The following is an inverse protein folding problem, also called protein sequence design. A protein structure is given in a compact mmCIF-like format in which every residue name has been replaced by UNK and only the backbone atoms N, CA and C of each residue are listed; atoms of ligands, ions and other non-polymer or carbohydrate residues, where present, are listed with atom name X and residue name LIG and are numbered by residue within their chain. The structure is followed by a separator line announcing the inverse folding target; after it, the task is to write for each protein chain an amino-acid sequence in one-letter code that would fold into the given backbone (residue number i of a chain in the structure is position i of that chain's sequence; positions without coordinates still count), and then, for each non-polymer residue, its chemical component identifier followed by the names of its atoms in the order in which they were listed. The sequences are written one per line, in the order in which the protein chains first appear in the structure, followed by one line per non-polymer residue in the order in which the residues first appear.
data_IF_821772288577
#
_entry.id   IF_821772288577
#
_cell.length_a   1.000
_cell.length_b   1.000
_cell.length_c   1.000
_cell.angle_alpha   90.00
_cell.angle_beta   90.00
_cell.angle_gamma   90.00
#
_symmetry.space_group_name_H-M   'P 1'
#
loop_
_entity.id
_entity.type
_entity.pdbx_description
1 polymer ?
#
# COMPACT_ATOMS: atom_id res chain seq x y z
N UNK A 1 -22.18 -16.48 10.77
CA UNK A 1 -22.18 -15.21 9.73
C UNK A 1 -23.50 -15.80 8.92
N UNK A 2 -25.18 -14.59 9.48
CA UNK A 2 -26.36 -15.05 8.64
C UNK A 2 -26.36 -14.14 7.32
N UNK A 3 -25.57 -12.85 7.75
CA UNK A 3 -25.72 -11.73 6.60
C UNK A 3 -24.41 -11.23 6.47
N UNK A 4 -23.93 -12.13 4.93
CA UNK A 4 -22.60 -11.76 5.01
C UNK A 4 -23.19 -10.52 3.66
N UNK A 5 -21.57 -9.66 3.34
CA UNK A 5 -21.40 -8.55 2.92
C UNK A 5 -20.42 -9.24 2.19
N UNK A 6 -20.43 -9.22 0.94
CA UNK A 6 -19.27 -9.57 -0.03
C UNK A 6 -18.70 -7.91 -0.22
N UNK A 7 -17.03 -8.30 0.52
CA UNK A 7 -16.02 -7.37 0.30
C UNK A 7 -16.50 -6.68 -1.46
N UNK A 8 -16.86 -5.42 -1.27
CA UNK A 8 -16.77 -4.59 -2.27
C UNK A 8 -15.65 -4.51 -3.42
N UNK A 9 -14.58 -4.88 -3.06
CA UNK A 9 -13.30 -5.43 -4.57
C UNK A 9 -13.36 -6.49 -4.51
N UNK A 10 -14.22 -7.80 -3.95
CA UNK A 10 -14.34 -9.34 -4.64
C UNK A 10 -15.55 -9.19 -6.10
N UNK A 11 -14.49 -10.04 -6.78
CA UNK A 11 -15.01 -10.48 -8.12
C UNK A 11 -15.66 -11.54 -8.18
N UNK A 12 -16.33 -12.09 -9.12
CA UNK A 12 -16.98 -13.63 -9.27
C UNK A 12 -17.07 -13.76 -10.78
N UNK A 13 -16.85 -15.15 -11.13
CA UNK A 13 -17.26 -15.77 -12.67
C UNK A 13 -17.54 -17.15 -12.94
N UNK A 14 -19.11 -17.04 -13.22
CA UNK A 14 -19.75 -18.29 -13.40
C UNK A 14 -18.61 -19.24 -14.67
N UNK A 15 -18.34 -20.56 -14.22
CA UNK A 15 -17.71 -21.27 -15.49
C UNK A 15 -18.75 -22.53 -15.25
N UNK A 16 -18.14 -23.69 -16.19
CA UNK A 16 -18.24 -24.66 -16.51
C UNK A 16 -18.51 -25.95 -14.83
N UNK A 17 -19.41 -25.88 -14.23
CA UNK A 17 -19.18 -26.47 -13.03
C UNK A 17 -18.26 -25.78 -12.00
N UNK A 18 -18.23 -24.83 -11.95
CA UNK A 18 -17.09 -23.95 -11.29
C UNK A 18 -17.64 -22.40 -11.43
N UNK A 19 -17.77 -21.58 -10.02
CA UNK A 19 -17.81 -20.47 -9.84
C UNK A 19 -16.53 -19.83 -9.63
N UNK A 20 -15.63 -18.70 -10.11
CA UNK A 20 -13.98 -18.63 -9.74
C UNK A 20 -14.55 -17.03 -8.81
N UNK A 21 -14.18 -17.09 -7.70
CA UNK A 21 -13.53 -15.96 -7.31
C UNK A 21 -12.44 -14.91 -7.18
N UNK A 22 -12.43 -13.73 -7.21
CA UNK A 22 -10.83 -13.21 -7.06
C UNK A 22 -11.25 -11.98 -5.75
N UNK A 23 -10.16 -11.73 -5.67
CA UNK A 23 -9.76 -10.88 -4.32
C UNK A 23 -8.38 -10.74 -4.36
N UNK A 24 -7.92 -9.53 -4.04
CA UNK A 24 -6.53 -8.85 -3.93
C UNK A 24 -5.41 -9.53 -5.06
N UNK A 25 -6.02 -9.71 -6.15
CA UNK A 25 -5.26 -10.42 -7.13
C UNK A 25 -5.44 -12.07 -6.80
N UNK A 26 -6.08 -12.95 -6.23
CA UNK A 26 -5.70 -14.65 -5.88
C UNK A 26 -8.03 -14.50 -6.55
N UNK A 27 -7.43 -15.80 -6.85
CA UNK A 27 -8.47 -16.93 -7.68
C UNK A 27 -8.52 -17.70 -6.62
N UNK A 28 -9.87 -17.88 -6.72
CA UNK A 28 -10.67 -18.98 -5.90
C UNK A 28 -11.96 -19.90 -6.13
N UNK A 29 -11.38 -21.46 -6.40
CA UNK A 29 -12.76 -21.83 -7.37
C UNK A 29 -13.62 -22.66 -6.12
N UNK A 30 -14.87 -22.32 -6.46
CA UNK A 30 -16.10 -22.99 -5.91
C UNK A 30 -16.82 -24.13 -7.07
N UNK A 31 -16.34 -25.47 -6.52
CA UNK A 31 -17.05 -26.52 -7.60
C UNK A 31 -19.02 -26.34 -7.14
N UNK A 32 -19.51 -26.27 -8.02
CA UNK A 32 -20.59 -26.83 -8.17
C UNK A 32 -21.44 -27.01 -9.45
N UNK A 33 -22.82 -27.50 -9.17
CA UNK A 33 -23.31 -28.52 -10.17
C UNK A 33 -24.62 -27.26 -10.33
N UNK A 34 -24.09 -26.00 -10.26
CA UNK A 34 -25.46 -24.96 -10.33
C UNK A 34 -24.52 -23.53 -10.04
N UNK A 35 -23.97 -23.57 -11.00
CA UNK A 35 -22.71 -22.21 -11.11
C UNK A 35 -23.78 -20.89 -11.02
N UNK A 36 -24.49 -21.14 -11.71
CA UNK A 36 -25.75 -19.33 -11.68
C UNK A 36 -26.48 -19.12 -10.75
N UNK A 37 -26.86 -20.41 -10.25
CA UNK A 37 -27.98 -20.20 -9.34
C UNK A 37 -26.56 -19.54 -7.78
N UNK A 38 -25.44 -20.42 -7.92
CA UNK A 38 -24.22 -19.55 -7.20
C UNK A 38 -24.48 -18.20 -6.98
N UNK A 39 -23.95 -18.25 -8.48
CA UNK A 39 -23.81 -16.08 -9.12
C UNK A 39 -25.15 -15.27 -8.01
N UNK A 40 -26.65 -15.98 -8.21
CA UNK A 40 -27.51 -15.51 -7.75
C UNK A 40 -27.93 -15.61 -6.20
N UNK A 41 -27.26 -16.31 -5.55
CA UNK A 41 -27.38 -16.15 -4.32
C UNK A 41 -26.34 -15.31 -3.73
N UNK A 42 -24.99 -15.34 -4.40
CA UNK A 42 -24.13 -14.67 -4.16
C UNK A 42 -24.07 -12.80 -4.44
N UNK A 43 -25.13 -12.81 -5.21
CA UNK A 43 -25.47 -11.43 -5.80
C UNK A 43 -26.35 -10.64 -4.29
N UNK A 44 -26.67 -11.63 -3.66
CA UNK A 44 -27.85 -10.86 -2.47
C UNK A 44 -26.95 -11.17 -0.98
N UNK A 45 -25.31 -11.71 -0.94
CA UNK A 45 -24.37 -10.98 0.04
C UNK A 45 -24.51 -9.73 0.12
N UNK A 46 -25.30 -8.74 0.24
CA UNK A 46 -25.54 -7.43 0.15
C UNK A 46 -25.35 -7.36 2.37
N UNK A 47 -25.02 -7.69 2.78
CA UNK A 47 -25.12 -7.58 4.31
C UNK A 47 -26.11 -7.41 5.13
N UNK A 48 -27.11 -7.60 4.14
CA UNK A 48 -29.14 -6.88 4.81
C UNK A 48 -29.70 -8.31 4.81
N UNK A 49 -29.17 -9.24 3.80
CA UNK A 49 -30.20 -10.45 3.50
C UNK A 49 -29.80 -11.50 3.81
N UNK A 50 -30.78 -12.63 4.89
CA UNK A 50 -30.17 -14.04 5.66
C UNK A 50 -29.63 -14.65 4.00
N UNK A 51 -28.69 -15.33 4.29
CA UNK A 51 -27.77 -16.28 3.41
C UNK A 51 -28.60 -17.13 3.17
N UNK A 52 -29.09 -17.69 4.07
CA UNK A 52 -30.21 -19.38 3.77
C UNK A 52 -31.56 -18.74 3.17
N UNK A 53 -31.93 -17.50 2.88
CA UNK A 53 -32.89 -17.28 2.34
C UNK A 53 -32.44 -16.69 1.11
N UNK A 54 -31.33 -15.96 0.84
CA UNK A 54 -30.50 -15.38 -0.51
C UNK A 54 -30.33 -17.10 -0.92
N UNK A 55 -30.11 -17.91 -0.68
CA UNK A 55 -29.63 -19.30 -1.39
C UNK A 55 -30.77 -20.13 -1.58
N UNK A 56 -32.20 -19.93 -1.14
CA UNK A 56 -32.78 -20.44 -0.53
C UNK A 56 -34.13 -19.85 -2.23
N UNK A 57 -33.76 -19.14 -2.54
CA UNK A 57 -34.57 -17.81 -3.33
C UNK A 57 -33.88 -18.22 -4.72
N UNK A 58 -32.21 -18.36 -4.73
CA UNK A 58 -31.56 -18.81 -5.91
C UNK A 58 -31.60 -20.79 -6.52
N UNK A 59 -32.67 -21.50 -5.32
CA UNK A 59 -32.56 -23.00 -5.45
C UNK A 59 -31.32 -23.60 -5.00
N UNK A 60 -30.59 -22.91 -4.32
CA UNK A 60 -29.33 -23.61 -3.61
C UNK A 60 -29.75 -24.28 -2.56
N UNK A 61 -29.81 -25.68 -2.41
CA UNK A 61 -29.83 -26.93 -0.97
C UNK A 61 -29.12 -25.84 0.01
N UNK A 62 -29.47 -27.11 1.29
CA UNK A 62 -29.01 -26.70 2.55
C UNK A 62 -27.35 -27.16 2.75
N UNK A 63 -27.59 -28.10 1.82
CA UNK A 63 -25.90 -28.70 1.95
C UNK A 63 -25.08 -27.85 1.26
N UNK A 64 -25.82 -27.39 0.17
CA UNK A 64 -24.74 -26.24 -0.79
C UNK A 64 -24.47 -25.24 -0.48
N UNK A 65 -25.54 -24.69 0.27
CA UNK A 65 -25.76 -23.26 1.31
C UNK A 65 -24.77 -23.30 1.88
N UNK A 66 -24.51 -24.36 2.83
CA UNK A 66 -22.96 -24.64 3.99
C UNK A 66 -22.24 -24.11 3.40
N UNK A 67 -21.41 -25.39 2.24
CA UNK A 67 -20.38 -25.47 1.80
C UNK A 67 -20.19 -24.21 1.01
N UNK A 68 -20.78 -23.08 0.82
CA UNK A 68 -20.76 -21.99 0.13
C UNK A 68 -20.13 -20.89 1.14
N UNK A 69 -20.95 -20.45 2.34
CA UNK A 69 -20.71 -19.98 3.31
C UNK A 69 -19.49 -20.11 3.88
N UNK A 70 -19.17 -21.29 4.06
CA UNK A 70 -17.81 -21.85 4.47
C UNK A 70 -16.26 -21.43 3.74
N UNK A 71 -16.63 -21.79 2.06
CA UNK A 71 -15.64 -21.18 1.29
C UNK A 71 -15.98 -19.54 1.37
N UNK A 72 -16.65 -18.79 0.96
CA UNK A 72 -17.18 -17.84 1.59
C UNK A 72 -16.51 -16.86 2.60
N UNK A 73 -16.31 -17.73 3.53
CA UNK A 73 -15.51 -17.36 5.07
C UNK A 73 -14.23 -17.80 5.16
N UNK A 74 -13.75 -19.02 4.80
CA UNK A 74 -12.15 -19.72 5.10
C UNK A 74 -11.92 -18.89 3.96
N UNK A 75 -11.99 -18.09 3.24
CA UNK A 75 -10.94 -17.39 1.41
C UNK A 75 -11.46 -15.83 2.14
N UNK A 76 -12.03 -15.13 3.42
CA UNK A 76 -12.40 -14.18 3.49
C UNK A 76 -12.86 -13.43 2.87
N UNK A 77 -13.62 -14.01 1.63
CA UNK A 77 -14.66 -13.23 0.38
C UNK A 77 -15.49 -12.26 1.04
N UNK A 78 -16.28 -12.61 1.91
CA UNK A 78 -17.09 -11.89 3.06
C UNK A 78 -16.82 -11.22 4.28
N UNK A 79 -17.47 -10.51 5.06
CA UNK A 79 -17.56 -10.23 5.73
C UNK A 79 -19.36 -9.97 6.43
N UNK A 80 -19.24 -9.73 7.98
CA UNK A 80 -20.46 -9.82 8.40
C UNK A 80 -21.31 -8.11 8.30
N UNK A 81 -22.07 -8.48 7.71
CA UNK A 81 -23.08 -7.44 7.42
C UNK A 81 -23.53 -6.70 8.82
N UNK A 82 -23.77 -7.31 9.85
CA UNK A 82 -24.51 -6.72 10.86
C UNK A 82 -23.22 -5.77 11.90
N UNK A 83 -22.16 -6.15 11.59
CA UNK A 83 -20.50 -5.23 12.32
C UNK A 83 -20.11 -4.44 10.90
N UNK A 84 -20.69 -4.64 10.34
CA UNK A 84 -20.00 -3.45 9.16
C UNK A 84 -21.13 -2.50 8.52
N UNK A 85 -22.47 -2.81 8.01
CA UNK A 85 -23.44 -2.08 8.01
C UNK A 85 -24.30 -1.45 9.02
N UNK A 86 -24.42 -0.15 8.83
CA UNK A 86 -25.61 0.72 9.88
C UNK A 86 -26.66 -0.10 9.52
N UNK A 87 -27.93 -0.09 10.63
CA UNK A 87 -29.21 0.06 10.33
C UNK A 87 -30.02 1.03 10.00
N UNK A 88 -29.22 2.07 10.61
CA UNK A 88 -29.72 2.85 10.00
C UNK A 88 -29.35 3.88 8.86
N UNK A 89 -29.12 2.87 7.72
CA UNK A 89 -28.40 3.49 6.86
C UNK A 89 -26.99 4.52 6.65
N UNK A 90 -26.98 5.04 7.55
CA UNK A 90 -25.48 5.90 7.58
C UNK A 90 -23.94 5.17 7.15
N UNK A 91 -22.90 5.72 7.00
CA UNK A 91 -22.05 5.31 6.44
C UNK A 91 -21.18 4.56 7.98
N UNK A 92 -20.43 3.46 8.18
CA UNK A 92 -19.80 3.70 8.96
C UNK A 92 -18.12 3.60 8.81
N UNK A 93 -17.37 3.33 9.51
CA UNK A 93 -15.72 3.58 9.19
C UNK A 93 -15.48 2.26 8.71
N UNK A 94 -15.88 1.08 8.91
CA UNK A 94 -15.79 -0.38 8.50
C UNK A 94 -16.55 -0.52 6.73
N UNK A 95 -17.87 -0.51 6.63
CA UNK A 95 -18.02 0.14 5.45
C UNK A 95 -17.15 0.84 4.65
N UNK A 96 -16.40 2.27 4.81
CA UNK A 96 -16.31 2.90 4.21
C UNK A 96 -14.77 1.87 4.05
N UNK A 97 -13.98 1.66 4.85
CA UNK A 97 -12.68 1.18 4.39
C UNK A 97 -12.51 0.17 3.49
N UNK A 98 -13.64 -0.74 2.79
CA UNK A 98 -14.07 -1.96 2.31
C UNK A 98 -14.03 -1.01 0.91
N UNK A 99 -15.24 -0.17 0.74
CA UNK A 99 -15.61 0.89 -0.31
C UNK A 99 -14.01 1.43 -1.19
N UNK A 100 -13.03 2.15 0.16
CA UNK A 100 -12.03 2.91 -0.44
C UNK A 100 -11.23 1.41 -0.77
N UNK A 101 -11.28 -0.02 -0.77
CA UNK A 101 -10.25 -1.10 -0.87
C UNK A 101 -10.77 -1.34 -1.98
N UNK A 102 -12.01 -1.31 -2.37
CA UNK A 102 -12.39 -1.25 -3.95
C UNK A 102 -11.68 -0.66 -4.53
N UNK A 103 -12.05 0.96 -4.33
CA UNK A 103 -11.15 1.72 -5.36
C UNK A 103 -9.39 1.75 -5.15
N UNK A 104 -8.66 1.27 -4.35
CA UNK A 104 -7.63 1.81 -4.63
C UNK A 104 -6.97 -0.15 -5.37
N UNK A 105 -7.53 -1.04 -5.37
CA UNK A 105 -7.82 -2.13 -5.85
C UNK A 105 -7.60 -2.15 -7.43
N UNK A 106 -8.82 -1.07 -7.54
CA UNK A 106 -9.04 -0.70 -9.08
C UNK A 106 -8.14 0.40 -9.28
N UNK A 107 -7.57 0.91 -9.06
CA UNK A 107 -6.05 2.05 -9.37
C UNK A 107 -5.51 2.18 -9.25
N UNK A 108 -4.81 0.75 -8.39
CA UNK A 108 -3.47 -0.20 -8.68
C UNK A 108 -3.20 -0.37 -10.00
N UNK A 109 -4.47 -1.32 -10.35
CA UNK A 109 -4.18 -1.85 -12.37
C UNK A 109 -4.80 -0.58 -13.14
N UNK A 110 -5.03 0.24 -12.54
CA UNK A 110 -5.50 1.60 -13.78
C UNK A 110 -5.01 2.86 -12.84
N UNK A 111 -4.10 3.50 -12.88
CA UNK A 111 -3.77 4.54 -12.57
C UNK A 111 -4.28 5.77 -12.48
N UNK A 112 -4.78 6.51 -11.93
CA UNK A 112 -4.53 8.24 -12.68
C UNK A 112 -3.14 8.61 -13.11
N UNK A 113 -3.07 8.58 -14.32
CA UNK A 113 -1.89 9.00 -15.34
C UNK A 113 -1.76 10.12 -15.11
N UNK A 114 -0.63 10.16 -13.95
CA UNK A 114 -0.13 11.73 -13.88
C UNK A 114 1.46 11.95 -14.08
N UNK A 115 2.42 11.08 -14.29
CA UNK A 115 3.73 10.73 -14.68
C UNK A 115 3.43 9.32 -16.03
N UNK A 116 4.31 9.05 -16.50
CA UNK A 116 4.66 8.34 -17.61
C UNK A 116 5.12 6.87 -16.41
N UNK A 117 3.96 6.29 -17.26
CA UNK A 117 3.76 4.68 -16.47
C UNK A 117 5.36 4.15 -16.89
N UNK A 118 6.30 3.98 -15.53
CA UNK A 118 7.44 3.26 -15.42
C UNK A 118 7.14 2.26 -14.54
N UNK A 119 7.13 1.09 -15.42
CA UNK A 119 7.24 -0.18 -14.07
C UNK A 119 8.03 -0.56 -14.06
N UNK A 120 9.17 0.16 -12.68
CA UNK A 120 9.84 0.04 -12.58
C UNK A 120 10.33 -1.17 -11.67
N UNK A 121 9.52 -2.07 -11.02
CA UNK A 121 9.32 -2.91 -10.04
C UNK A 121 9.97 -4.04 -11.64
N UNK A 122 9.00 -4.18 -12.64
CA UNK A 122 9.09 -5.52 -13.56
C UNK A 122 10.73 -4.74 -14.00
N UNK A 123 10.84 -4.05 -14.30
CA UNK A 123 12.45 -3.26 -15.00
C UNK A 123 13.10 -3.87 -14.42
N UNK A 124 13.11 -3.31 -12.42
CA UNK A 124 14.33 -4.43 -11.68
C UNK A 124 14.16 -5.88 -12.12
N UNK A 125 12.86 -6.01 -11.68
CA UNK A 125 12.77 -8.09 -11.44
C UNK A 125 13.65 -8.49 -12.77
N UNK A 126 13.66 -8.03 -14.44
CA UNK A 126 13.48 -8.54 -15.25
C UNK A 126 15.09 -7.96 -15.81
N UNK A 127 15.95 -7.55 -14.72
CA UNK A 127 17.36 -6.71 -15.01
C UNK A 127 18.02 -5.50 -15.98
N UNK A 128 16.47 -4.86 -16.50
CA UNK A 128 16.27 -4.30 -17.45
C UNK A 128 16.66 -2.63 -16.90
N UNK A 129 16.37 -2.58 -15.29
CA UNK A 129 16.88 -1.07 -14.47
C UNK A 129 18.22 -0.73 -14.48
N UNK A 130 18.87 0.34 -14.96
CA UNK A 130 20.28 0.50 -14.69
C UNK A 130 21.00 0.50 -12.92
N UNK A 131 21.52 -0.08 -12.50
CA UNK A 131 22.29 -0.33 -11.17
C UNK A 131 22.22 0.49 -10.24
N UNK A 132 22.14 1.91 -10.76
CA UNK A 132 21.94 3.84 -10.10
C UNK A 132 20.80 3.55 -9.76
N UNK A 133 19.77 3.48 -10.82
CA UNK A 133 18.07 3.50 -10.19
C UNK A 133 17.81 2.30 -9.63
N UNK A 134 18.45 1.06 -9.24
CA UNK A 134 18.19 -0.22 -8.39
C UNK A 134 18.45 0.90 -6.68
N UNK A 135 20.10 1.13 -7.26
CA UNK A 135 20.52 1.86 -5.31
C UNK A 135 19.79 2.93 -5.25
N UNK A 136 19.10 4.03 -5.98
CA UNK A 136 18.15 4.93 -5.62
C UNK A 136 17.50 4.78 -5.48
N UNK A 137 16.22 3.67 -5.58
CA UNK A 137 15.26 3.30 -4.95
C UNK A 137 15.19 2.66 -3.57
N UNK A 138 16.17 1.80 -3.56
CA UNK A 138 16.67 1.37 -1.98
C UNK A 138 16.97 2.94 -0.90
N UNK A 139 17.71 3.42 -1.72
CA UNK A 139 17.45 4.54 -0.59
C UNK A 139 16.62 5.32 0.08
N UNK A 140 15.99 5.79 -1.28
CA UNK A 140 14.52 6.78 -0.99
C UNK A 140 13.82 5.74 0.07
N UNK A 141 13.71 4.71 -0.18
CA UNK A 141 12.50 3.34 0.26
C UNK A 141 13.37 3.70 2.00
N UNK A 142 14.96 3.89 2.30
CA UNK A 142 15.14 4.03 3.54
C UNK A 142 14.54 5.24 4.26
N UNK A 143 14.75 6.42 3.22
CA UNK A 143 14.15 7.81 3.42
C UNK A 143 12.71 7.35 4.34
N UNK A 144 11.91 6.67 3.35
CA UNK A 144 10.38 6.66 3.17
C UNK A 144 10.58 6.10 5.02
N UNK A 145 11.14 5.08 5.22
CA UNK A 145 10.93 3.96 6.38
C UNK A 145 11.81 4.79 7.34
N UNK A 146 12.24 5.63 7.59
CA UNK A 146 13.12 6.09 8.53
C UNK A 146 12.07 7.51 8.91
N UNK A 147 11.25 8.07 8.15
CA UNK A 147 10.19 8.79 8.22
C UNK A 147 9.11 8.52 9.08
N UNK A 148 8.47 7.11 8.68
CA UNK A 148 7.61 6.07 9.77
C UNK A 148 7.34 6.90 11.10
N UNK A 149 8.48 6.65 11.90
CA UNK A 149 8.03 6.98 13.11
C UNK A 149 7.57 8.31 13.79
N UNK A 150 8.08 9.62 13.07
CA UNK A 150 7.47 10.76 12.85
C UNK A 150 6.35 10.46 12.65
N UNK A 151 6.07 10.15 11.45
CA UNK A 151 4.36 10.01 11.24
C UNK A 151 3.25 9.39 12.54
N UNK A 152 3.93 7.79 12.85
CA UNK A 152 3.19 7.41 13.51
C UNK A 152 3.26 8.31 15.24
N UNK A 153 3.90 9.33 15.24
CA UNK A 153 3.90 9.83 16.73
C UNK A 153 2.91 11.27 16.59
N UNK A 154 2.69 11.90 15.15
CA UNK A 154 1.88 12.22 15.08
C UNK A 154 0.07 12.10 14.84
N UNK A 155 0.28 10.66 14.54
CA UNK A 155 -1.22 10.10 14.22
C UNK A 155 -1.57 9.44 16.20
N UNK A 156 -0.13 9.36 16.80
CA UNK A 156 -1.04 8.94 18.07
C UNK A 156 -1.33 10.10 18.80
N UNK A 157 -0.35 11.66 18.59
CA UNK A 157 -1.39 12.70 19.13
C UNK A 157 -2.40 13.24 18.40
N UNK A 158 -2.99 13.25 17.62
CA UNK A 158 -3.60 12.93 17.06
C UNK A 158 -5.42 12.34 17.28
N UNK A 159 -4.93 10.87 17.26
CA UNK A 159 -5.79 10.13 17.77
C UNK A 159 -6.84 10.30 18.87
N UNK A 160 -8.40 9.86 19.49
CA UNK A 160 -8.64 10.27 20.29
C UNK A 160 -8.09 9.31 21.48
N UNK A 161 -8.19 9.27 22.51
CA UNK A 161 -8.10 8.65 23.65
C UNK A 161 -8.63 7.59 23.62
N UNK A 162 -8.04 6.60 23.91
CA UNK A 162 -8.91 4.98 24.02
C UNK A 162 -7.80 4.09 22.77
N UNK A 163 -8.76 3.10 22.29
CA UNK A 163 -8.43 2.19 21.73
C UNK A 163 -7.61 2.18 20.24
N UNK A 164 -8.14 3.49 19.02
CA UNK A 164 -7.33 3.89 18.66
C UNK A 164 -5.98 4.88 19.00
N UNK A 165 -5.90 5.56 20.11
CA UNK A 165 -4.78 5.69 20.30
C UNK A 165 -3.76 4.42 20.55
N UNK A 166 -3.86 3.56 21.22
CA UNK A 166 -3.18 2.66 21.88
C UNK A 166 -2.69 1.87 20.35
N UNK A 167 -3.86 1.29 19.54
CA UNK A 167 -3.53 0.81 18.74
C UNK A 167 -2.09 1.49 17.81
N UNK A 168 -2.14 2.88 17.32
CA UNK A 168 -1.27 3.93 16.85
C UNK A 168 0.03 3.47 17.92
N UNK A 169 -0.08 3.39 19.06
CA UNK A 169 1.36 3.41 19.74
C UNK A 169 2.25 2.14 19.66
N UNK A 170 0.61 0.99 19.71
CA UNK A 170 1.34 -0.67 19.45
C UNK A 170 2.04 -0.43 17.55
N UNK A 171 1.42 0.09 17.14
CA UNK A 171 1.98 0.17 15.82
C UNK A 171 3.28 1.04 15.61
N UNK A 172 3.47 2.13 16.48
CA UNK A 172 4.80 2.80 16.27
C UNK A 172 5.95 2.04 17.07
N UNK A 173 5.78 1.34 18.20
CA UNK A 173 6.30 0.88 18.61
C UNK A 173 7.20 -0.43 17.83
N UNK A 174 6.60 -0.97 17.15
CA UNK A 174 6.67 -2.13 15.91
C UNK A 174 7.57 -1.67 15.05
N UNK A 175 7.06 -0.86 14.68
CA UNK A 175 7.88 0.32 13.47
C UNK A 175 8.93 0.96 13.81
N UNK A 176 9.07 1.50 15.28
CA UNK A 176 10.43 2.40 15.57
C UNK A 176 11.73 1.76 14.70
N UNK A 177 11.96 0.93 14.90
CA UNK A 177 13.40 0.29 14.58
C UNK A 177 13.03 -0.06 12.82
N UNK A 178 12.25 -0.21 12.30
CA UNK A 178 12.38 -0.77 11.25
C UNK A 178 13.16 -0.67 9.94
N UNK A 179 13.06 1.47 9.83
CA UNK A 179 13.69 2.81 9.16
C UNK A 179 15.71 1.60 9.41
N UNK A 180 15.91 1.60 10.76
CA UNK A 180 17.34 1.74 11.15
C UNK A 180 18.33 0.59 10.23
N UNK A 181 16.99 -0.27 10.73
CA UNK A 181 17.06 -2.24 10.00
C UNK A 181 17.89 -2.10 8.46
N UNK A 182 16.98 -1.28 7.55
CA UNK A 182 17.55 -1.21 6.65
C UNK A 182 18.46 -0.37 6.32
N UNK A 183 18.41 0.73 7.01
CA UNK A 183 19.76 1.56 6.62
C UNK A 183 20.83 0.94 6.99
N UNK A 184 21.20 0.21 8.26
CA UNK A 184 22.12 -0.56 8.70
C UNK A 184 22.67 -1.50 7.11
N UNK A 185 21.77 -2.54 6.43
CA UNK A 185 22.11 -3.37 5.69
C UNK A 185 22.70 -2.27 4.46
N UNK A 186 21.96 -1.56 3.77
CA UNK A 186 22.03 -0.85 2.68
C UNK A 186 23.41 0.04 2.63
N UNK A 187 23.98 -0.17 4.31
CA UNK A 187 25.31 0.97 4.31
C UNK A 187 26.22 0.00 3.89
N UNK A 188 26.61 -1.16 3.84
CA UNK A 188 26.80 -2.08 3.74
C UNK A 188 27.11 -1.65 1.94
N UNK A 189 26.18 -1.58 1.38
CA UNK A 189 26.83 -1.50 -0.45
C UNK A 189 26.67 -0.33 -0.74
N UNK A 190 26.97 0.61 0.88
CA UNK A 190 27.37 2.33 0.04
C UNK A 190 29.07 2.64 0.52
N UNK A 191 29.81 0.99 0.51
CA UNK A 191 31.15 1.79 1.21
C UNK A 191 31.36 1.84 2.53
N UNK A 192 29.67 1.53 3.52
CA UNK A 192 29.89 1.47 4.40
C UNK A 192 30.74 3.04 5.10
N UNK A 193 30.88 4.01 4.31
CA UNK A 193 32.08 5.41 4.66
C UNK A 193 30.58 6.05 4.97
N UNK A 194 29.54 6.20 3.95
CA UNK A 194 28.51 7.21 3.97
C UNK A 194 27.14 6.64 4.58
N UNK A 195 26.85 7.22 5.49
CA UNK A 195 25.68 7.18 6.09
C UNK A 195 24.38 7.62 5.25
N UNK A 196 23.40 6.91 5.37
CA UNK A 196 22.19 7.25 5.02
C UNK A 196 21.25 8.32 5.55
N UNK A 197 22.09 8.37 7.11
CA UNK A 197 21.50 9.69 7.58
C UNK A 197 22.14 10.65 7.38
N UNK A 198 23.09 10.91 6.43
CA UNK A 198 23.47 11.96 5.84
C UNK A 198 23.10 12.57 4.37
N UNK A 199 22.54 11.42 4.01
CA UNK A 199 22.38 11.84 2.72
C UNK A 199 21.26 12.39 2.51
N UNK A 200 20.82 13.69 1.24
CA UNK A 200 19.54 14.24 1.05
C UNK A 200 18.46 13.26 -0.06
N UNK A 201 17.64 13.43 0.38
CA UNK A 201 16.47 12.59 -0.21
C UNK A 201 15.68 13.26 -1.90
N UNK A 202 15.50 12.50 -2.26
CA UNK A 202 14.59 13.33 -3.61
C UNK A 202 13.48 14.48 -2.90
N UNK A 203 13.10 15.05 -3.89
CA UNK A 203 12.10 16.00 -4.03
C UNK A 203 10.57 15.17 -3.94
N UNK A 204 10.82 14.20 -4.65
CA UNK A 204 9.63 13.56 -4.62
C UNK A 204 9.92 12.63 -3.47
N UNK A 205 10.52 12.04 -2.95
CA UNK A 205 10.31 11.21 -1.86
C UNK A 205 9.84 12.13 -0.68
N UNK A 206 10.66 13.30 -0.22
CA UNK A 206 10.33 14.39 0.38
C UNK A 206 9.02 14.59 0.41
N UNK A 207 7.93 14.84 -0.68
CA UNK A 207 7.02 14.77 -1.29
C UNK A 207 6.00 14.26 -0.41
N UNK A 208 6.38 12.89 -0.58
CA UNK A 208 5.20 11.78 -0.05
C UNK A 208 5.66 11.64 1.86
N UNK A 209 6.86 11.68 2.41
CA UNK A 209 7.14 11.99 3.95
C UNK A 209 6.09 13.32 4.28
N UNK A 210 6.34 14.12 3.82
CA UNK A 210 5.56 15.34 4.26
C UNK A 210 4.03 14.95 4.12
N UNK A 211 3.39 14.48 2.85
CA UNK A 211 1.75 14.38 2.89
C UNK A 211 1.66 13.27 3.65
N UNK A 212 2.43 12.30 3.95
CA UNK A 212 1.56 11.16 5.85
C UNK A 212 1.69 11.93 6.69
N UNK A 213 3.15 12.68 7.06
CA UNK A 213 2.66 13.48 8.13
C UNK A 213 1.87 14.45 8.62
N UNK A 214 1.39 14.65 7.17
CA UNK A 214 0.48 16.25 7.23
C UNK A 214 -0.79 15.63 7.16
N UNK A 215 -0.82 14.17 6.96
CA UNK A 215 -2.22 13.28 7.04
C UNK A 215 -2.48 12.57 8.08
N UNK A 216 -1.27 12.03 9.05
CA UNK A 216 -1.63 11.68 10.51
C UNK A 216 -1.68 13.36 11.28
N UNK A 217 -1.39 14.29 11.31
CA UNK A 217 -1.81 15.46 12.36
C UNK A 217 -3.04 15.73 11.85
N UNK A 218 -3.55 15.47 10.76
CA UNK A 218 -5.06 16.24 10.58
C UNK A 218 -5.80 15.58 11.10
N UNK A 219 -6.08 13.72 11.05
CA UNK A 219 -7.54 12.82 10.52
C UNK A 219 -6.69 11.75 10.88
N UNK A 220 -6.86 10.94 12.38
CA UNK A 220 -6.72 9.37 11.83
C UNK A 220 -7.12 8.48 10.71
N UNK A 221 -8.21 9.17 10.02
CA UNK A 221 -8.64 8.32 9.15
C UNK A 221 -8.18 8.58 7.51
N UNK A 222 -7.39 9.61 7.28
CA UNK A 222 -6.65 10.25 6.45
C UNK A 222 -5.44 9.43 6.62
N UNK A 223 -4.51 9.15 7.81
CA UNK A 223 -3.28 8.35 7.56
C UNK A 223 -3.50 6.86 7.62
N UNK A 224 -4.81 6.29 8.41
CA UNK A 224 -5.19 5.21 8.18
C UNK A 224 -5.47 5.20 6.56
N UNK A 225 -5.94 5.48 5.60
CA UNK A 225 -6.34 5.95 4.01
C UNK A 225 -5.01 5.88 3.48
N UNK A 226 -3.45 6.12 3.94
CA UNK A 226 -2.83 6.28 3.51
C UNK A 226 -1.98 5.08 3.33
N UNK A 227 -1.88 4.48 4.78
CA UNK A 227 -1.51 3.38 4.81
C UNK A 227 -2.34 2.20 4.06
N UNK A 228 -3.36 2.26 3.82
CA UNK A 228 -3.70 0.90 2.62
C UNK A 228 -2.97 0.86 1.95
N UNK A 229 -2.40 1.82 1.23
CA UNK A 229 -1.76 1.24 -0.29
C UNK A 229 -0.40 0.69 0.12
N UNK A 230 0.14 1.02 1.14
CA UNK A 230 1.71 0.44 1.37
C UNK A 230 2.16 -1.10 2.51
N UNK A 231 0.96 -0.74 3.30
CA UNK A 231 0.72 -2.59 4.26
C UNK A 231 0.04 -3.54 2.84
N UNK A 232 0.52 -4.28 3.72
CA UNK A 232 1.10 -6.22 3.14
C UNK A 232 -0.29 -6.82 3.60
N UNK A 233 -1.04 -8.23 3.32
CA UNK A 233 -1.77 -8.77 4.07
C UNK A 233 -1.51 -10.39 3.46
N UNK A 234 -1.35 -11.48 4.43
CA UNK A 234 -1.47 -12.59 3.79
C UNK A 234 -2.65 -12.64 2.90
N UNK A 235 -3.82 -11.87 2.53
CA UNK A 235 -4.59 -11.82 1.42
C UNK A 235 -4.09 -11.94 -0.34
N UNK A 236 -3.18 -10.96 0.18
CA UNK A 236 -2.61 -10.44 -1.15
C UNK A 236 -1.89 -11.33 -1.97
N UNK A 237 -2.42 -11.37 -3.54
CA UNK A 237 -1.10 -12.43 -4.30
C UNK A 237 0.26 -12.37 -4.26
N UNK A 238 0.36 -13.83 -4.07
CA UNK A 238 1.63 -13.92 -4.49
C UNK A 238 2.22 -13.33 -5.58
N UNK A 239 3.38 -12.52 -5.97
CA UNK A 239 4.14 -12.20 -6.75
C UNK A 239 4.73 -13.22 -6.99
N UNK A 240 4.83 -13.04 -9.14
CA UNK A 240 5.10 -14.17 -9.12
C UNK A 240 6.70 -14.37 -9.32
N UNK A 241 7.74 -15.33 -9.29
CA UNK A 241 9.05 -15.09 -9.26
C UNK A 241 9.46 -14.60 -10.43
N UNK A 242 9.13 -13.99 -11.75
CA UNK A 242 9.40 -13.47 -12.67
C UNK A 242 9.18 -12.02 -12.35
N UNK A 243 8.20 -11.96 -11.47
CA UNK A 243 8.30 -10.17 -11.21
C UNK A 243 8.52 -9.70 -9.48
N UNK A 244 8.58 -10.77 -9.03
CA UNK A 244 9.73 -10.40 -7.57
C UNK A 244 10.90 -9.53 -7.56
N UNK A 245 10.70 -8.22 -7.23
CA UNK A 245 11.96 -7.08 -7.25
C UNK A 245 12.83 -8.07 -6.92
N UNK A 246 12.64 -8.47 -5.54
CA UNK A 246 13.92 -8.91 -4.89
C UNK A 246 14.46 -10.31 -5.00
N UNK A 247 14.18 -11.32 -6.23
CA UNK A 247 14.36 -12.10 -6.77
C UNK A 247 15.13 -11.55 -7.72
N UNK A 248 14.94 -11.25 -8.94
CA UNK A 248 15.38 -10.28 -9.59
C UNK A 248 16.71 -9.69 -9.19
N UNK A 249 16.77 -8.74 -8.11
CA UNK A 249 17.92 -8.27 -7.26
C UNK A 249 18.49 -9.03 -7.41
N UNK A 250 18.70 -10.76 -7.09
CA UNK A 250 19.72 -12.02 -6.23
C UNK A 250 20.21 -11.66 -7.86
N UNK A 251 19.15 -11.92 -9.20
CA UNK A 251 19.59 -12.53 -10.25
C UNK A 251 20.29 -11.74 -11.48
N UNK A 252 20.21 -10.55 -10.99
CA UNK A 252 20.77 -9.52 -12.14
C UNK A 252 21.65 -8.16 -11.34
N UNK A 253 21.74 -8.03 -10.58
CA UNK A 253 22.34 -7.38 -9.79
C UNK A 253 23.58 -7.57 -8.54
N UNK A 254 25.23 -6.95 -8.52
CA UNK A 254 25.72 -7.11 -7.68
C UNK A 254 25.47 -6.20 -6.36
N UNK A 255 24.29 -6.89 -5.83
CA UNK A 255 23.86 -6.39 -4.14
C UNK A 255 24.20 -7.45 -2.66
N UNK A 256 24.81 -6.72 -2.11
CA UNK A 256 24.84 -7.87 -0.86
C UNK A 256 23.65 -8.83 -0.50
N UNK A 257 24.15 -9.80 -0.44
CA UNK A 257 22.64 -10.93 -0.29
C UNK A 257 21.46 -10.25 1.32
N UNK A 258 22.29 -9.54 2.56
CA UNK A 258 22.12 -8.77 3.47
C UNK A 258 20.91 -7.71 3.03
N UNK A 259 21.57 -7.12 1.82
CA UNK A 259 20.12 -5.87 2.11
C UNK A 259 19.11 -6.45 1.38
N UNK A 260 19.22 -7.56 -0.01
CA UNK A 260 17.82 -8.39 -0.25
C UNK A 260 17.47 -9.06 0.93
N UNK A 261 17.60 -9.43 1.84
CA UNK A 261 17.53 -10.28 3.23
C UNK A 261 16.46 -9.41 4.14
N UNK A 262 16.90 -8.23 4.22
CA UNK A 262 16.27 -7.03 4.87
C UNK A 262 14.67 -6.52 4.53
N UNK A 263 15.11 -6.00 3.08
CA UNK A 263 13.95 -5.45 2.68
C UNK A 263 12.80 -6.55 2.43
N UNK A 264 13.20 -7.83 1.63
CA UNK A 264 12.14 -8.91 1.83
C UNK A 264 11.72 -9.53 2.72
N UNK A 265 12.46 -9.27 4.02
CA UNK A 265 12.26 -9.50 5.85
C UNK A 265 11.05 -8.35 5.68
N UNK A 266 11.25 -6.76 5.74
CA UNK A 266 10.24 -5.81 6.15
C UNK A 266 8.68 -6.28 5.18
N UNK A 267 9.09 -6.53 3.90
CA UNK A 267 7.73 -7.05 3.34
C UNK A 267 7.12 -8.33 3.72
N UNK A 268 8.13 -8.95 4.06
CA UNK A 268 6.96 -10.04 4.76
C UNK A 268 6.69 -10.05 6.11
N UNK A 269 7.36 -9.19 6.55
CA UNK A 269 7.02 -8.98 8.00
C UNK A 269 5.05 -8.87 8.19
N UNK A 270 4.94 -7.09 7.28
CA UNK A 270 3.81 -6.72 7.08
C UNK A 270 2.71 -7.69 6.78
N UNK A 271 3.20 -8.81 5.66
CA UNK A 271 2.02 -9.40 5.12
C UNK A 271 1.82 -10.30 6.48
N UNK A 272 3.06 -11.24 7.58
CA UNK A 272 2.64 -12.17 8.32
C UNK A 272 2.02 -11.43 9.63
N UNK A 273 2.05 -10.04 9.96
CA UNK A 273 1.48 -9.45 10.85
C UNK A 273 0.49 -8.89 10.65
N UNK A 274 -0.39 -8.68 9.29
CA UNK A 274 -1.49 -8.61 8.43
C UNK A 274 -1.90 -7.26 8.48
N UNK A 275 -0.77 -6.37 8.31
CA UNK A 275 -0.95 -4.93 8.44
C UNK A 275 -1.62 -4.09 7.89
N UNK A 276 -2.08 -4.89 6.82
CA UNK A 276 -3.02 -4.58 5.56
C UNK A 276 -4.33 -4.26 6.11
N UNK A 277 -4.54 -4.89 7.33
CA UNK A 277 -5.85 -4.54 8.11
C UNK A 277 -5.59 -3.12 9.48
N UNK A 278 -4.65 -2.89 9.64
CA UNK A 278 -4.06 -1.99 10.48
C UNK A 278 -4.83 -0.79 10.05
N UNK A 279 -5.28 -0.37 8.78
CA UNK A 279 -6.29 0.82 8.99
C UNK A 279 -7.74 -0.07 9.36
N UNK A 280 -8.07 -1.02 8.70
CA UNK A 280 -9.36 -1.57 9.31
C UNK A 280 -9.58 -1.90 10.56
N UNK A 281 -8.76 -1.60 11.27
CA UNK A 281 -9.07 -1.47 12.65
C UNK A 281 -9.33 0.22 13.09
N UNK A 282 -8.65 0.74 12.43
CA UNK A 282 -8.65 2.67 12.63
C UNK A 282 -10.21 2.63 12.72
N UNK A 283 -10.44 2.82 11.14
CA UNK A 283 -11.85 2.47 10.68
C UNK A 283 -13.00 2.38 11.39
N UNK A 284 -12.76 0.90 11.49
CA UNK A 284 -13.69 -0.06 12.49
C UNK A 284 -13.96 0.63 13.97
N UNK A 285 -13.20 1.54 14.36
CA UNK A 285 -13.62 2.67 15.52
C UNK A 285 -14.46 3.83 15.18
N UNK A 286 -15.31 3.83 14.11
CA UNK A 286 -16.08 5.09 14.04
C UNK A 286 -17.38 4.42 13.63
N UNK A 287 -18.09 4.95 14.55
CA UNK A 287 -19.41 4.86 14.16
C UNK A 287 -19.84 5.10 13.00
N UNK A 288 -20.21 6.23 12.52
CA UNK A 288 -20.71 6.98 11.98
C UNK A 288 -19.41 8.10 11.35
N UNK A 289 -19.40 8.30 9.57
CA UNK A 289 -18.39 8.58 8.91
C UNK A 289 -19.29 10.02 8.19
N UNK A 290 -18.83 10.97 8.21
CA UNK A 290 -19.29 12.01 7.61
C UNK A 290 -19.26 11.92 6.03
N UNK A 291 -20.12 12.86 5.02
CA UNK A 291 -19.76 12.94 3.66
C UNK A 291 -18.77 13.53 3.45
N UNK A 292 -18.04 15.01 4.20
CA UNK A 292 -17.09 15.37 3.95
C UNK A 292 -15.98 14.60 4.28
N UNK A 293 -15.76 13.97 5.38
CA UNK A 293 -14.55 13.01 5.67
C UNK A 293 -14.20 11.99 4.78
N UNK A 294 -15.56 11.43 4.04
CA UNK A 294 -15.43 10.34 3.12
C UNK A 294 -14.89 11.07 2.00
N UNK A 295 -14.98 12.46 1.70
CA UNK A 295 -14.54 12.97 0.39
C UNK A 295 -13.03 13.09 0.34
N UNK A 296 -12.86 13.69 1.84
CA UNK A 296 -11.15 13.63 2.11
C UNK A 296 -10.87 12.33 1.83
N UNK A 297 -11.11 10.98 2.79
CA UNK A 297 -10.31 10.02 2.39
C UNK A 297 -10.38 9.70 1.23
N UNK A 298 -11.14 10.07 0.06
CA UNK A 298 -11.32 9.85 -1.22
C UNK A 298 -10.08 10.26 -2.08
N UNK A 299 -10.18 11.66 -1.49
CA UNK A 299 -9.03 12.52 -1.57
C UNK A 299 -7.13 11.92 -1.85
N UNK A 300 -7.15 11.56 -0.51
CA UNK A 300 -6.08 10.71 0.08
C UNK A 300 -5.85 9.60 -0.44
N UNK A 301 -6.64 8.92 -0.89
CA UNK A 301 -6.57 7.49 -1.50
C UNK A 301 -5.74 8.04 -2.45
N UNK A 302 -6.66 8.63 -3.25
CA UNK A 302 -6.27 9.31 -4.66
C UNK A 302 -4.51 9.82 -4.84
N UNK A 303 -4.59 10.62 -3.98
CA UNK A 303 -3.18 11.62 -3.84
C UNK A 303 -2.28 10.21 -3.75
N UNK A 304 -2.36 9.50 -2.79
CA UNK A 304 -1.73 8.42 -2.20
C UNK A 304 -0.92 7.39 -3.82
N UNK A 305 -1.81 7.03 -4.55
CA UNK A 305 -1.76 6.46 -5.39
C UNK A 305 -1.01 7.06 -6.56
N UNK A 306 -1.22 8.75 -6.68
CA UNK A 306 -0.13 9.42 -7.54
C UNK A 306 1.54 9.77 -6.74
N UNK A 307 1.18 9.38 -5.89
CA UNK A 307 2.28 10.74 -5.20
C UNK A 307 3.42 8.88 -5.01
N UNK A 308 2.97 8.03 -5.34
CA UNK A 308 3.73 6.37 -5.52
C UNK A 308 4.45 6.26 -6.70
N UNK A 309 3.49 7.06 -7.71
CA UNK A 309 3.83 6.81 -9.49
C UNK A 309 4.86 7.87 -9.23
N UNK A 310 4.44 8.88 -8.74
CA UNK A 310 5.71 10.19 -8.58
C UNK A 310 7.28 9.93 -7.67
N UNK A 311 7.19 8.54 -6.82
CA UNK A 311 7.92 8.78 -6.41
C UNK A 311 9.07 7.80 -7.08
N UNK A 312 8.62 6.68 -7.68
CA UNK A 312 9.25 5.52 -9.29
C UNK A 312 9.43 6.62 -10.02
N UNK A 313 8.86 7.48 -10.49
CA UNK A 313 9.49 8.24 -11.62
C UNK A 313 10.23 9.25 -10.99
N UNK A 314 10.37 9.81 -10.01
CA UNK A 314 11.54 10.64 -9.58
C UNK A 314 13.01 10.01 -9.30
N UNK A 315 12.53 8.81 -8.55
CA UNK A 315 13.91 8.13 -8.98
C UNK A 315 14.30 7.38 -9.99
N UNK A 316 13.49 6.93 -11.06
CA UNK A 316 13.91 6.52 -12.49
C UNK A 316 14.67 7.67 -13.31
N UNK A 317 14.06 9.14 -13.54
CA UNK A 317 14.70 10.12 -13.92
C UNK A 317 15.68 10.81 -13.13
N UNK A 318 15.89 10.34 -12.22
CA UNK A 318 17.33 11.32 -11.29
C UNK A 318 18.34 9.87 -11.58
N UNK A 319 18.04 8.55 -11.34
CA UNK A 319 19.19 8.03 -10.94
C UNK A 319 19.68 7.19 -12.48
N UNK A 320 18.64 7.87 -13.71
CA UNK A 320 19.33 7.09 -14.89
C UNK A 320 20.40 7.95 -15.33
N UNK A 321 20.17 9.22 -14.87
CA UNK A 321 21.34 9.94 -15.37
C UNK A 321 22.35 10.51 -14.18
N UNK A 322 22.46 10.25 -12.54
CA UNK A 322 23.36 10.48 -11.85
C UNK A 322 23.60 9.53 -10.79
N UNK A 323 24.63 9.35 -10.06
CA UNK A 323 25.03 8.30 -9.17
C UNK A 323 24.62 8.85 -7.90
N UNK A 324 23.80 7.49 -6.83
CA UNK A 324 23.85 8.15 -5.45
C UNK A 324 24.49 8.63 -4.77
N UNK A 325 25.72 8.53 -5.35
CA UNK A 325 27.21 9.29 -4.61
C UNK A 325 26.86 10.69 -4.51
N UNK A 326 25.73 11.40 -5.39
CA UNK A 326 25.88 12.72 -5.52
C UNK A 326 24.67 12.97 -4.39
N UNK A 327 23.44 12.33 -3.67
CA UNK A 327 23.27 12.69 -2.41
C UNK A 327 23.62 12.78 -1.10
N UNK A 328 25.10 12.20 -1.33
CA UNK A 328 25.68 12.55 0.45
C UNK A 328 26.93 13.61 0.20
N UNK A 329 27.41 14.08 -1.37
CA UNK A 329 27.98 15.15 -1.50
C UNK A 329 27.46 16.87 -1.31
N UNK A 330 27.44 16.92 0.23
CA UNK A 330 26.50 18.52 0.19
C UNK A 330 27.55 19.24 0.23
N UNK A 331 28.57 19.43 -0.40
CA UNK A 331 29.71 20.36 -1.03
C UNK A 331 29.41 21.17 -2.39
N UNK A 332 28.61 19.79 -3.20
CA UNK A 332 28.16 20.22 -4.98
C UNK A 332 26.84 21.14 -4.76
N UNK A 333 25.78 21.16 -3.76
CA UNK A 333 24.85 21.46 -3.74
C UNK A 333 24.32 23.19 -2.86
N UNK A 334 25.55 24.02 -2.50
CA UNK A 334 25.43 25.45 -1.55
C UNK A 334 26.57 26.26 -2.47
N UNK A 335 27.05 26.13 -3.24
CA UNK A 335 27.74 27.06 -4.62
C UNK A 335 27.77 26.13 -5.45
N UNK A 336 26.85 26.37 -6.81
CA UNK A 336 27.50 25.94 -8.33
C UNK A 336 28.31 26.92 -8.33
N UNK A 337 29.90 26.61 -8.66
CA UNK A 337 30.87 27.89 -8.70
C UNK A 337 30.58 28.82 -9.60
N UNK A 338 30.79 30.12 -8.63
CA UNK A 338 30.53 31.25 -9.06
C UNK A 338 31.50 31.67 -10.32
N UNK A 339 31.12 31.48 -11.40
CA UNK A 339 31.94 31.83 -12.55
C UNK A 339 32.65 33.48 -12.35
N UNK A 340 34.02 32.87 -12.48
CA UNK A 340 34.55 34.13 -12.65
C UNK A 340 34.16 35.40 -12.66
N UNK A 341 34.69 36.57 -12.13
CA UNK A 341 33.35 37.92 -12.64
C UNK A 341 33.91 38.18 -13.56
N UNK A 342 32.81 38.27 -14.58
CA UNK A 342 33.26 39.29 -15.90
C UNK A 342 33.62 40.47 -15.90
N UNK A 343 34.77 40.96 -15.99
CA UNK A 343 35.43 42.20 -16.60
C UNK A 343 34.27 42.99 -17.05
N UNK A 344 33.30 44.02 -16.72
CA UNK A 344 33.08 44.47 -17.58
C UNK A 344 33.87 45.66 -17.85
N UNK A 345 34.81 45.88 -19.24
CA UNK A 345 35.38 46.47 -19.75
C UNK A 345 34.48 47.77 -19.81
N UNK A 346 35.20 48.96 -18.71
CA UNK A 346 34.90 50.27 -19.19
C UNK A 346 35.43 50.75 -20.64
N UNK A 347 34.23 51.04 -21.60
CA UNK A 347 34.77 51.61 -22.55
C UNK A 347 34.98 53.37 -21.85
N UNK A 348 35.93 53.76 -22.05
CA UNK A 348 36.11 54.90 -22.07
C UNK A 348 36.01 55.77 -22.86
N UNK A 349 35.47 57.08 -22.95
CA UNK A 349 35.10 58.01 -23.79
C UNK A 349 36.17 58.37 -25.12
#
# INVERSE_FOLDING_TARGET
MNRPLFKYACRYTPGDGVMTFSYRGRERVFETKSPFNVADATSQCDGRTDFGQACRSAGIGAAESERLIEFLTQYQLVVDGETTLRADGLLSGAELFWRLENLLLTWRTSPPKTVPNLDLDRSIAAGQAPISVVKGLFLEIAHLLRSVPDELACAVESAPQGPVQQAFMEFYEEECNHGRILTDALSSWFDGKKTIVESVPLPTTVARMHAYKGWARKDVLLYATALMRDESSALDAEVHEEEDIYLGMERHYDIPSIVVEKYRWHANLDRQLEHGFFPLEIFGSVDVVSEQRVKQTVSVLQQIVELHELFKWGVTQYYANNSVDTRFDRSASIFGEAGAPVRLKATAS
#
